data_IF_384134450119
#
_entry.id   IF_384134450119
#
_cell.length_a   1.000
_cell.length_b   1.000
_cell.length_c   1.000
_cell.angle_alpha   90.00
_cell.angle_beta   90.00
_cell.angle_gamma   90.00
#
_symmetry.space_group_name_H-M   'P 1'
#
loop_
_entity.id
_entity.type
_entity.pdbx_description
1 polymer ?
#
# COMPACT_ATOMS: atom_id res chain seq x y z
N UNK A 1 -5.28 91.30 -55.67
CA UNK A 1 -4.44 90.49 -54.30
C UNK A 1 -3.43 90.16 -54.78
N UNK A 2 -2.53 90.12 -53.81
CA UNK A 2 -1.06 89.71 -53.74
C UNK A 2 -0.79 88.20 -53.96
N UNK A 3 -0.33 87.46 -54.35
CA UNK A 3 -0.15 86.11 -54.66
C UNK A 3 0.85 85.91 -53.16
N UNK A 4 1.42 86.55 -52.54
CA UNK A 4 1.82 86.52 -51.27
C UNK A 4 1.24 86.48 -50.14
N UNK A 5 -0.09 86.71 -49.43
CA UNK A 5 -1.00 86.19 -48.76
C UNK A 5 -1.73 85.06 -48.90
N UNK A 6 -1.79 84.32 -50.38
CA UNK A 6 -2.08 83.43 -50.43
C UNK A 6 -1.10 82.19 -50.45
N UNK A 7 0.18 82.20 -50.50
CA UNK A 7 0.99 81.39 -50.36
C UNK A 7 0.70 81.41 -48.66
N UNK A 8 1.27 82.05 -48.30
CA UNK A 8 1.43 82.20 -46.75
C UNK A 8 0.43 81.78 -45.85
N UNK A 9 -0.90 82.04 -46.38
CA UNK A 9 -2.23 80.39 -46.00
C UNK A 9 -1.79 79.36 -46.36
N UNK A 10 -1.52 78.90 -47.34
CA UNK A 10 -1.18 77.83 -47.58
C UNK A 10 -0.35 77.35 -46.81
N UNK A 11 1.12 77.69 -46.64
CA UNK A 11 1.77 77.31 -45.56
C UNK A 11 1.18 76.97 -44.12
N UNK A 12 0.45 78.39 -43.67
CA UNK A 12 0.14 78.03 -42.68
C UNK A 12 -1.08 77.06 -42.26
N UNK A 13 -1.89 76.68 -43.39
CA UNK A 13 -2.62 75.38 -43.64
C UNK A 13 -1.83 74.40 -43.47
N UNK A 14 -0.86 73.98 -44.40
CA UNK A 14 -0.10 72.91 -44.29
C UNK A 14 0.60 72.77 -43.14
N UNK A 15 1.22 73.67 -42.72
CA UNK A 15 1.27 73.20 -41.05
C UNK A 15 0.54 72.81 -40.28
N UNK A 16 -0.58 73.56 -39.56
CA UNK A 16 -1.93 73.17 -39.32
C UNK A 16 -2.15 71.53 -39.58
N UNK A 17 -2.15 70.99 -40.71
CA UNK A 17 -2.67 69.65 -41.22
C UNK A 17 -1.64 69.07 -41.05
N UNK A 18 -0.07 69.29 -40.81
CA UNK A 18 0.79 68.48 -40.60
C UNK A 18 0.74 68.39 -38.79
N UNK A 19 0.85 69.63 -37.59
CA UNK A 19 0.39 69.23 -36.49
C UNK A 19 -0.96 68.68 -35.76
N UNK A 20 -1.76 68.61 -36.81
CA UNK A 20 -3.41 67.78 -36.62
C UNK A 20 -2.75 66.02 -36.93
N UNK A 21 -2.00 65.96 -37.92
CA UNK A 21 -1.50 64.22 -38.15
C UNK A 21 -0.66 63.85 -36.87
N UNK A 22 0.83 64.84 -36.79
CA UNK A 22 1.56 64.12 -35.22
C UNK A 22 0.59 63.82 -34.32
N UNK A 23 0.06 64.97 -33.83
CA UNK A 23 -1.14 64.91 -32.70
C UNK A 23 -2.19 63.64 -32.59
N UNK A 24 -2.48 63.52 -34.11
CA UNK A 24 -3.15 61.92 -34.42
C UNK A 24 -2.63 60.73 -33.95
N UNK A 25 -1.48 61.08 -34.36
CA UNK A 25 -0.48 59.76 -34.05
C UNK A 25 0.02 59.53 -33.06
N UNK A 26 0.44 60.49 -32.25
CA UNK A 26 0.83 60.50 -30.81
C UNK A 26 -0.66 60.04 -30.04
N UNK A 27 -1.33 60.49 -29.91
CA UNK A 27 -3.10 59.60 -29.08
C UNK A 27 -2.95 58.76 -29.68
N UNK A 28 -3.00 58.29 -31.02
CA UNK A 28 -3.27 56.38 -31.21
C UNK A 28 -1.97 55.49 -30.50
N UNK A 29 -0.86 56.67 -30.47
CA UNK A 29 0.13 55.63 -30.04
C UNK A 29 0.35 55.50 -28.38
N UNK A 30 -0.32 56.85 -27.43
CA UNK A 30 -0.83 56.49 -26.20
C UNK A 30 -2.05 55.24 -26.32
N UNK A 31 -2.70 55.43 -27.06
CA UNK A 31 -3.88 54.23 -26.89
C UNK A 31 -3.25 53.18 -26.57
N UNK A 32 -2.66 52.79 -28.12
CA UNK A 32 -1.68 51.52 -28.36
C UNK A 32 -1.22 50.88 -26.74
N UNK A 33 -0.14 52.26 -26.48
CA UNK A 33 0.36 51.95 -25.21
C UNK A 33 -0.19 51.33 -24.36
N UNK A 34 -1.19 52.02 -23.80
CA UNK A 34 -2.15 51.97 -22.31
C UNK A 34 -2.75 50.45 -22.88
N UNK A 35 -3.63 50.20 -23.85
CA UNK A 35 -4.59 48.98 -24.18
C UNK A 35 -3.44 48.15 -24.02
N UNK A 36 -2.34 48.27 -24.52
CA UNK A 36 -0.91 47.12 -24.24
C UNK A 36 -0.52 46.99 -22.81
N UNK A 37 -0.46 47.94 -21.75
CA UNK A 37 -0.28 47.55 -20.62
C UNK A 37 -1.60 46.95 -20.44
N UNK A 38 -3.02 47.26 -20.36
CA UNK A 38 -4.05 46.72 -19.90
C UNK A 38 -4.42 44.92 -19.81
N UNK A 39 -3.59 44.81 -21.32
CA UNK A 39 -3.19 43.35 -21.67
C UNK A 39 -2.96 42.97 -21.19
N UNK A 40 -1.24 42.95 -21.02
CA UNK A 40 -0.24 42.53 -19.80
C UNK A 40 -0.57 42.58 -18.26
N UNK A 41 -1.21 43.49 -18.57
CA UNK A 41 -1.61 43.13 -16.66
C UNK A 41 -2.79 42.28 -16.26
N UNK A 42 -3.63 41.93 -17.28
CA UNK A 42 -4.62 40.67 -17.54
C UNK A 42 -3.95 39.86 -17.27
N UNK A 43 -3.01 39.41 -18.34
CA UNK A 43 -2.59 38.02 -18.52
C UNK A 43 -1.64 37.77 -17.56
N UNK A 44 -1.01 38.91 -16.64
CA UNK A 44 -0.27 38.83 -15.56
C UNK A 44 -0.97 37.97 -14.19
N UNK A 45 -2.45 38.88 -14.68
CA UNK A 45 -3.04 38.31 -13.65
C UNK A 45 -3.92 36.89 -13.91
N UNK A 46 -3.80 36.21 -14.79
CA UNK A 46 -4.27 35.15 -14.90
C UNK A 46 -3.45 34.29 -15.10
N UNK A 47 -2.28 34.48 -15.93
CA UNK A 47 -0.69 33.89 -15.30
C UNK A 47 -0.50 33.20 -13.66
N UNK A 48 -0.91 34.36 -12.61
CA UNK A 48 -0.79 34.21 -11.22
C UNK A 48 -1.90 33.80 -11.04
N UNK A 49 -2.98 33.93 -11.09
CA UNK A 49 -4.16 33.08 -10.56
C UNK A 49 -4.02 30.99 -11.11
N UNK A 50 -3.44 31.10 -12.14
CA UNK A 50 -3.28 29.47 -12.91
C UNK A 50 -2.35 29.22 -12.29
N UNK A 51 -0.89 29.21 -11.76
CA UNK A 51 0.29 29.58 -10.88
C UNK A 51 -0.24 29.14 -9.09
N UNK A 52 -1.22 29.54 -9.22
CA UNK A 52 -1.77 29.24 -7.48
C UNK A 52 -2.63 27.92 -7.77
N UNK A 53 -3.38 28.09 -8.54
CA UNK A 53 -3.89 26.62 -8.87
C UNK A 53 -3.24 25.44 -8.77
N UNK A 54 -2.28 25.67 -9.75
CA UNK A 54 -1.52 24.45 -10.17
C UNK A 54 -0.83 24.54 -8.63
N UNK A 55 -0.20 25.08 -8.05
CA UNK A 55 0.99 25.06 -6.86
C UNK A 55 -0.43 24.53 -6.20
N UNK A 56 -1.79 24.89 -5.65
CA UNK A 56 -2.17 24.03 -4.85
C UNK A 56 -2.59 22.91 -4.80
N UNK A 57 -3.06 22.42 -5.68
CA UNK A 57 -3.32 20.83 -6.55
C UNK A 57 -1.70 20.10 -6.56
N UNK A 58 -0.74 20.31 -6.87
CA UNK A 58 0.61 20.12 -6.60
C UNK A 58 0.60 19.89 -5.12
N UNK A 59 0.47 20.61 -4.52
CA UNK A 59 0.86 20.69 -3.01
C UNK A 59 -0.09 19.70 -2.15
N UNK A 60 -0.86 19.84 -2.78
CA UNK A 60 -1.99 18.58 -1.87
C UNK A 60 -2.29 17.13 -2.61
N UNK A 61 -1.25 17.26 -3.73
CA UNK A 61 -1.07 15.92 -3.93
C UNK A 61 0.05 15.18 -3.71
N UNK A 62 1.12 16.07 -3.72
CA UNK A 62 1.94 15.69 -2.76
C UNK A 62 2.64 15.29 -1.25
N UNK A 63 1.40 15.88 -0.68
CA UNK A 63 0.84 15.58 0.78
C UNK A 63 0.13 14.23 0.92
N UNK A 64 -0.64 14.31 -0.03
CA UNK A 64 -1.27 13.02 -0.24
C UNK A 64 -0.87 12.03 -0.32
N UNK A 65 0.15 11.63 -1.28
CA UNK A 65 1.35 10.94 -1.55
C UNK A 65 2.40 10.69 -0.64
N UNK A 66 2.80 11.63 0.43
CA UNK A 66 3.61 11.17 1.73
C UNK A 66 2.91 10.76 2.30
N UNK A 67 1.56 11.05 2.74
CA UNK A 67 0.72 10.28 3.68
C UNK A 67 0.26 8.93 3.53
N UNK A 68 -0.18 8.48 2.07
CA UNK A 68 -0.35 7.49 2.05
C UNK A 68 1.07 6.62 1.64
N UNK A 69 2.12 7.00 1.48
CA UNK A 69 3.61 6.31 1.95
C UNK A 69 3.90 5.43 3.45
N UNK A 70 3.75 6.87 4.01
CA UNK A 70 4.11 7.06 5.78
C UNK A 70 3.08 5.69 5.95
N UNK A 71 1.67 5.92 5.86
CA UNK A 71 1.21 4.57 5.82
C UNK A 71 1.15 3.57 5.81
N UNK A 72 1.25 3.07 4.57
CA UNK A 72 1.74 1.91 3.68
C UNK A 72 2.94 1.53 4.56
N UNK A 73 4.00 2.32 4.83
CA UNK A 73 5.38 2.14 5.26
C UNK A 73 4.74 1.48 7.00
N UNK A 74 4.03 2.03 7.50
CA UNK A 74 3.36 1.58 8.69
C UNK A 74 3.25 0.38 8.70
N UNK A 75 1.56 0.20 8.41
CA UNK A 75 1.34 -1.21 7.84
C UNK A 75 1.76 -2.70 7.34
N UNK A 76 3.25 -2.05 6.46
CA UNK A 76 4.02 -2.98 6.52
C UNK A 76 4.87 -3.41 7.59
N UNK A 77 5.27 -2.64 8.68
CA UNK A 77 5.88 -2.68 9.56
C UNK A 77 5.16 -3.40 10.10
N UNK A 78 3.88 -2.97 10.22
CA UNK A 78 3.24 -4.19 11.67
C UNK A 78 2.73 -5.35 10.79
N UNK A 79 2.61 -5.70 9.52
CA UNK A 79 2.62 -7.21 9.26
C UNK A 79 3.57 -7.44 9.46
N UNK A 80 5.16 -7.20 9.08
CA UNK A 80 6.32 -7.53 9.59
C UNK A 80 6.81 -8.52 10.57
N UNK A 81 6.17 -7.32 12.19
CA UNK A 81 5.72 -7.84 13.24
C UNK A 81 5.12 -9.23 13.34
N UNK A 82 3.68 -8.77 13.03
CA UNK A 82 2.92 -10.04 13.22
C UNK A 82 3.43 -11.34 12.45
N UNK A 83 3.88 -11.27 11.63
CA UNK A 83 4.91 -13.02 10.87
C UNK A 83 6.14 -12.73 11.75
N UNK A 84 7.07 -12.08 12.03
CA UNK A 84 7.87 -12.30 13.50
C UNK A 84 7.13 -13.33 14.60
N UNK A 85 6.37 -12.48 15.16
CA UNK A 85 5.70 -13.39 16.42
C UNK A 85 4.76 -14.60 16.28
N UNK A 86 4.18 -14.77 14.54
CA UNK A 86 3.65 -15.88 14.67
C UNK A 86 4.69 -17.06 14.18
N UNK A 87 5.78 -16.43 13.40
CA UNK A 87 6.83 -17.21 12.75
C UNK A 87 7.69 -17.93 14.78
N UNK A 88 7.64 -17.20 15.70
CA UNK A 88 8.43 -17.60 16.85
C UNK A 88 7.73 -18.36 17.34
N UNK A 89 6.48 -18.03 17.87
CA UNK A 89 5.68 -19.07 18.39
C UNK A 89 5.64 -20.57 17.74
N UNK A 90 5.63 -20.15 16.12
CA UNK A 90 5.62 -21.87 15.61
C UNK A 90 6.82 -22.08 15.90
N UNK A 91 7.84 -21.60 16.09
CA UNK A 91 9.04 -22.48 16.14
C UNK A 91 8.87 -22.78 17.73
N UNK A 92 8.26 -22.21 18.64
CA UNK A 92 8.37 -22.81 20.01
C UNK A 92 7.65 -23.94 19.99
N UNK A 93 6.43 -24.12 19.18
CA UNK A 93 5.58 -25.34 18.60
C UNK A 93 6.20 -26.38 18.16
N UNK A 94 7.29 -26.28 17.27
CA UNK A 94 8.16 -27.22 16.29
C UNK A 94 9.39 -27.38 17.28
N UNK A 95 9.49 -26.95 18.51
CA UNK A 95 10.34 -27.19 19.17
C UNK A 95 10.55 -28.19 20.58
N UNK A 96 8.46 -28.08 20.91
CA UNK A 96 8.00 -28.83 22.20
C UNK A 96 8.99 -30.26 22.62
N UNK A 97 9.26 -30.26 23.74
CA UNK A 97 9.71 -31.37 24.32
C UNK A 97 9.42 -32.65 24.05
N UNK A 98 9.85 -34.01 23.93
CA UNK A 98 9.12 -35.22 23.79
C UNK A 98 7.94 -35.39 24.33
N UNK A 99 7.82 -35.32 25.77
CA UNK A 99 6.83 -35.52 26.62
C UNK A 99 5.70 -34.39 26.31
N UNK A 100 5.89 -33.46 26.21
CA UNK A 100 4.22 -32.64 25.76
C UNK A 100 3.84 -33.08 24.30
N UNK A 101 5.18 -32.73 23.25
CA UNK A 101 4.99 -33.70 22.16
C UNK A 101 4.15 -34.78 21.81
N UNK A 102 4.30 -35.38 22.70
CA UNK A 102 3.59 -37.37 22.52
C UNK A 102 2.29 -37.02 23.14
N UNK A 103 2.20 -36.18 24.43
CA UNK A 103 0.73 -35.83 24.64
C UNK A 103 -0.26 -35.37 23.65
N UNK A 104 0.22 -34.40 23.02
CA UNK A 104 -0.14 -33.88 22.15
C UNK A 104 -0.71 -34.42 20.58
N UNK A 105 0.34 -35.05 20.00
CA UNK A 105 -0.05 -36.45 19.67
C UNK A 105 -1.03 -37.24 19.38
N UNK A 106 -1.19 -37.88 21.14
CA UNK A 106 -1.58 -38.71 21.48
C UNK A 106 -3.54 -38.12 21.16
N UNK A 107 -3.45 -36.65 21.87
CA UNK A 107 -4.84 -35.99 21.61
C UNK A 107 -5.52 -35.78 20.02
N UNK A 108 -4.15 -35.44 19.11
CA UNK A 108 -4.69 -35.60 18.05
C UNK A 108 -5.11 -37.49 17.27
N UNK A 109 -4.12 -37.93 18.22
CA UNK A 109 -4.46 -39.34 17.06
C UNK A 109 -6.30 -39.78 17.54
N UNK A 110 -6.60 -39.21 19.16
CA UNK A 110 -8.07 -39.75 19.53
C UNK A 110 -8.55 -38.98 18.77
N UNK A 111 -8.64 -38.25 17.65
CA UNK A 111 -9.53 -37.69 16.68
C UNK A 111 -9.90 -38.32 15.24
N UNK A 112 -9.10 -39.45 15.15
CA UNK A 112 -9.25 -40.20 14.68
C UNK A 112 -10.41 -41.41 14.06
N UNK A 113 -10.89 -41.98 13.61
CA UNK A 113 -11.81 -42.87 13.68
C UNK A 113 -10.95 -44.61 14.17
N UNK A 114 -11.50 -44.86 14.73
CA UNK A 114 -10.86 -46.15 15.94
C UNK A 114 -10.54 -47.63 14.87
N UNK A 115 -11.10 -47.58 13.87
CA UNK A 115 -11.53 -48.53 12.32
C UNK A 115 -10.86 -47.91 11.32
N UNK A 116 -9.34 -46.44 11.65
CA UNK A 116 -8.85 -46.52 10.68
C UNK A 116 -8.35 -47.37 10.12
N UNK A 117 -8.25 -47.65 8.58
CA UNK A 117 -7.26 -48.58 7.98
C UNK A 117 -7.21 -47.99 6.58
N UNK A 118 -5.78 -47.17 7.08
CA UNK A 118 -5.28 -46.25 5.95
C UNK A 118 -3.65 -46.13 6.10
N UNK A 119 -3.13 -44.78 5.30
CA UNK A 119 -1.67 -44.51 5.21
C UNK A 119 -1.63 -43.76 6.59
N UNK A 120 -0.64 -43.67 6.91
CA UNK A 120 -0.27 -42.41 7.87
C UNK A 120 1.58 -42.37 7.68
N UNK A 121 1.53 -40.25 7.49
CA UNK A 121 2.68 -40.00 7.03
C UNK A 121 3.39 -39.68 8.47
N UNK A 122 4.03 -39.46 9.29
CA UNK A 122 4.64 -38.93 10.06
C UNK A 122 6.19 -38.26 9.98
N UNK A 123 6.51 -37.37 10.53
CA UNK A 123 7.43 -36.43 9.89
C UNK A 123 8.98 -36.88 10.38
N UNK A 124 9.56 -36.79 9.33
CA UNK A 124 11.15 -37.41 9.03
C UNK A 124 11.90 -37.21 10.39
N UNK A 125 11.52 -35.91 11.14
CA UNK A 125 12.82 -35.17 12.04
C UNK A 125 12.47 -35.85 13.55
N UNK A 126 10.77 -36.58 13.27
CA UNK A 126 10.80 -36.68 14.83
C UNK A 126 10.02 -38.55 14.57
N UNK A 127 10.39 -39.13 13.68
CA UNK A 127 9.90 -40.24 13.46
C UNK A 127 9.51 -41.05 14.67
N UNK A 128 10.46 -41.16 15.30
CA UNK A 128 10.30 -42.13 16.46
C UNK A 128 9.20 -42.04 17.45
N UNK A 129 9.24 -40.55 17.61
CA UNK A 129 8.38 -40.16 19.22
C UNK A 129 6.95 -39.85 18.64
N UNK A 130 6.42 -39.80 17.04
CA UNK A 130 5.43 -39.79 16.57
C UNK A 130 4.53 -41.04 16.09
N UNK A 131 5.65 -42.23 15.42
CA UNK A 131 5.35 -43.61 15.58
C UNK A 131 4.86 -44.13 17.03
N UNK A 132 5.92 -44.40 17.86
CA UNK A 132 5.58 -44.34 19.37
C UNK A 132 4.56 -44.24 20.29
N UNK A 133 3.96 -42.81 19.81
CA UNK A 133 2.87 -42.46 20.27
C UNK A 133 1.72 -42.87 19.40
N UNK A 134 1.58 -43.04 18.10
CA UNK A 134 0.44 -43.62 17.40
C UNK A 134 0.51 -45.04 17.66
N UNK A 135 1.92 -45.94 18.00
CA UNK A 135 1.14 -47.03 18.42
C UNK A 135 0.18 -47.48 19.54
N UNK A 136 0.43 -46.36 20.50
CA UNK A 136 0.22 -46.20 21.73
C UNK A 136 -1.27 -46.41 22.13
N UNK A 137 -1.85 -45.06 20.25
CA UNK A 137 -3.36 -44.89 20.51
C UNK A 137 -3.95 -45.94 19.93
N UNK A 138 -3.35 -47.01 19.34
CA UNK A 138 -3.50 -48.00 18.57
C UNK A 138 -3.47 -48.06 17.33
N UNK A 139 -2.70 -47.22 16.50
CA UNK A 139 -2.73 -47.06 15.19
C UNK A 139 -0.83 -47.68 15.13
N UNK A 140 -1.05 -48.89 14.00
CA UNK A 140 -0.03 -49.26 13.96
C UNK A 140 0.51 -49.66 12.51
N UNK A 141 -0.60 -49.77 11.59
CA UNK A 141 -0.53 -50.00 10.38
C UNK A 141 -0.17 -48.72 9.68
N UNK A 142 0.44 -48.97 8.12
CA UNK A 142 1.17 -48.38 7.11
C UNK A 142 1.69 -46.54 7.33
N UNK A 143 2.10 -46.62 8.79
CA UNK A 143 2.83 -45.55 9.11
C UNK A 143 4.33 -45.35 8.23
N UNK A 144 4.88 -44.58 7.73
CA UNK A 144 5.53 -43.83 6.71
C UNK A 144 6.40 -42.84 7.09
N UNK A 145 7.54 -42.24 7.46
CA UNK A 145 8.16 -41.69 8.27
C UNK A 145 8.78 -40.58 7.19
N UNK A 146 7.90 -40.16 5.69
CA UNK A 146 8.43 -39.17 4.96
C UNK A 146 7.63 -38.37 4.81
N UNK A 147 7.30 -37.72 5.84
CA UNK A 147 6.30 -36.14 6.08
C UNK A 147 7.57 -35.49 6.01
N UNK A 148 7.51 -34.36 5.41
CA UNK A 148 8.16 -32.87 5.30
C UNK A 148 7.69 -31.48 6.27
N UNK A 149 7.00 -32.19 7.61
CA UNK A 149 6.65 -31.15 8.09
C UNK A 149 7.58 -31.54 9.85
N UNK A 150 7.15 -30.01 10.63
CA UNK A 150 7.50 -30.26 12.00
C UNK A 150 6.85 -30.94 13.20
N UNK A 151 5.79 -31.40 13.15
CA UNK A 151 5.25 -32.18 14.05
C UNK A 151 3.84 -32.85 13.99
N UNK A 152 2.99 -33.44 14.25
CA UNK A 152 1.74 -34.29 14.10
C UNK A 152 2.02 -35.34 13.03
N UNK A 153 0.66 -35.52 12.15
CA UNK A 153 0.80 -36.45 11.53
C UNK A 153 -0.12 -36.31 10.22
N UNK A 154 -0.52 -36.62 9.58
CA UNK A 154 -0.85 -36.84 8.03
C UNK A 154 -2.01 -38.11 7.94
N UNK A 155 -2.90 -38.46 8.08
CA UNK A 155 -3.85 -39.74 7.66
C UNK A 155 -4.86 -39.60 6.64
N UNK A 156 -4.38 -40.75 5.74
CA UNK A 156 -5.43 -40.92 4.34
C UNK A 156 -5.77 -41.74 4.46
N UNK A 157 -7.03 -42.24 3.87
CA UNK A 157 -7.91 -43.24 3.50
C UNK A 157 -8.87 -43.04 2.40
N UNK A 158 -9.51 -43.96 1.58
CA UNK A 158 -9.62 -43.89 0.00
C UNK A 158 -10.56 -42.67 -0.01
N UNK A 159 -11.11 -42.30 0.77
CA UNK A 159 -11.93 -41.11 0.15
C UNK A 159 -11.76 -39.88 1.43
N UNK A 160 -10.42 -39.81 1.94
CA UNK A 160 -10.75 -38.99 3.11
C UNK A 160 -9.02 -38.64 3.61
N UNK A 161 -8.14 -37.33 3.65
CA UNK A 161 -6.87 -36.76 4.14
C UNK A 161 -7.71 -35.86 5.68
N UNK A 162 -7.03 -36.85 6.61
CA UNK A 162 -6.83 -36.02 7.68
C UNK A 162 -5.40 -35.33 7.96
N UNK A 163 -5.33 -34.12 7.60
CA UNK A 163 -4.40 -33.42 8.07
C UNK A 163 -4.21 -32.64 9.36
N UNK A 164 -3.54 -33.61 10.46
CA UNK A 164 -3.09 -32.82 11.69
C UNK A 164 -2.30 -32.40 11.95
N UNK A 165 -1.41 -31.96 10.99
CA UNK A 165 0.38 -31.28 10.58
C UNK A 165 0.43 -30.02 11.85
N UNK A 166 1.17 -29.81 12.47
CA UNK A 166 1.22 -28.30 13.03
C UNK A 166 1.65 -26.83 12.47
N UNK A 167 2.11 -27.06 10.81
CA UNK A 167 1.66 -26.39 10.04
C UNK A 167 0.12 -25.78 9.63
N UNK A 168 -0.81 -27.18 9.41
CA UNK A 168 -2.03 -26.57 9.17
C UNK A 168 -3.00 -26.13 10.59
N UNK A 169 -2.97 -26.84 11.61
CA UNK A 169 -3.41 -26.63 12.78
C UNK A 169 -2.81 -24.97 13.17
N UNK A 170 -1.70 -24.96 13.23
CA UNK A 170 -1.18 -23.48 13.62
C UNK A 170 -1.89 -22.36 12.07
N UNK A 171 -1.63 -22.50 11.08
CA UNK A 171 -2.34 -21.58 9.98
C UNK A 171 -4.01 -21.85 10.49
N UNK A 172 -4.88 -22.58 10.81
CA UNK A 172 -5.91 -22.25 11.06
C UNK A 172 -6.04 -21.21 12.75
N UNK A 173 -5.39 -21.68 13.45
CA UNK A 173 -5.59 -20.90 14.72
C UNK A 173 -4.99 -19.43 14.24
N UNK A 174 -4.07 -19.36 13.42
CA UNK A 174 -3.41 -18.06 13.02
C UNK A 174 -4.14 -17.18 12.94
N UNK A 175 -5.59 -17.76 11.71
CA UNK A 175 -6.62 -16.73 10.90
C UNK A 175 -7.36 -16.23 11.95
N UNK A 176 -7.74 -17.25 13.15
CA UNK A 176 -8.88 -16.65 13.87
C UNK A 176 -8.13 -15.73 15.70
N UNK A 177 -6.45 -15.91 15.28
CA UNK A 177 -5.92 -15.24 16.83
C UNK A 177 -5.45 -13.80 16.01
N UNK A 178 -5.37 -14.02 14.42
CA UNK A 178 -4.57 -12.66 14.06
C UNK A 178 -5.06 -11.12 14.55
N UNK A 179 -6.52 -10.93 14.54
CA UNK A 179 -7.22 -9.89 15.36
C UNK A 179 -6.61 -9.79 16.89
N UNK A 180 -6.74 -10.77 17.74
CA UNK A 180 -6.44 -11.07 19.12
C UNK A 180 -4.91 -10.49 19.36
N UNK A 181 -3.87 -10.66 18.54
CA UNK A 181 -2.91 -10.11 18.76
C UNK A 181 -2.18 -9.00 18.24
N UNK A 182 -2.95 -8.63 17.06
CA UNK A 182 -2.65 -7.15 16.64
C UNK A 182 -3.32 -6.26 17.33
N UNK A 183 -4.41 -6.61 18.21
CA UNK A 183 -5.03 -5.97 19.24
C UNK A 183 -4.26 -5.57 20.58
N UNK A 184 -3.34 -6.94 20.77
CA UNK A 184 -2.68 -6.77 22.00
C UNK A 184 -1.04 -6.07 21.66
N UNK A 185 -0.81 -6.43 20.39
CA UNK A 185 0.22 -5.38 20.05
C UNK A 185 0.30 -3.91 19.66
N UNK A 186 -0.76 -3.78 19.23
CA UNK A 186 -0.87 -1.84 18.22
C UNK A 186 -2.22 -1.60 19.21
N UNK A 187 -2.61 -1.79 20.13
CA UNK A 187 -4.29 -0.79 20.43
C UNK A 187 -3.75 -0.51 21.91
N UNK A 188 -2.72 -0.38 22.49
CA UNK A 188 -2.04 0.49 23.28
C UNK A 188 -1.52 1.73 22.89
N UNK A 189 -1.86 2.12 21.04
CA UNK A 189 -1.04 3.76 21.13
C UNK A 189 -2.44 4.82 20.52
N UNK A 190 -3.52 4.47 21.40
CA UNK A 190 -4.26 5.66 20.83
C UNK A 190 -4.80 6.02 22.38
N UNK A 191 -3.87 7.06 23.29
CA UNK A 191 -4.67 7.76 23.86
C UNK A 191 -3.90 9.08 23.56
#
# INVERSE_FOLDING_TARGET
MPLADITEKIISDSKKHALEIVNQAEKNAEKIEKESEEEVAILKKDASIELEKILSENTARVIAHAKQEGKRLLDNTKRKLMDTVFDTAFKELASLPEKEYSVYVEKLAHELPKNFDGKIIVPSKRAQETTDTLKVAGFTKNISPTGAFSGGFIATMDTLEYNATFEKLFADKRSGLETKVANILFEDTSN
#
